data_IF_902342049900
#
_entry.id   IF_902342049900
#
_cell.length_a   1.000
_cell.length_b   1.000
_cell.length_c   1.000
_cell.angle_alpha   90.00
_cell.angle_beta   90.00
_cell.angle_gamma   90.00
#
_symmetry.space_group_name_H-M   'P 1'
#
loop_
_entity.id
_entity.type
_entity.pdbx_description
1 polymer ?
#
# COMPACT_ATOMS: atom_id res chain seq x y z
N UNK A 1 5.53 29.07 -26.21
CA UNK A 1 6.31 27.92 -26.45
C UNK A 1 5.42 27.23 -25.26
N UNK A 2 4.52 26.11 -25.55
CA UNK A 2 4.18 25.63 -24.32
C UNK A 2 4.96 24.92 -23.14
N UNK A 3 4.47 25.59 -21.86
CA UNK A 3 5.69 25.14 -21.29
C UNK A 3 5.29 23.74 -20.32
N UNK A 4 6.52 23.18 -21.06
CA UNK A 4 6.58 21.67 -20.63
C UNK A 4 6.59 21.46 -19.16
N UNK A 5 5.57 20.76 -18.65
CA UNK A 5 5.66 20.12 -17.06
C UNK A 5 6.38 19.08 -16.86
N UNK A 6 7.75 18.72 -16.61
CA UNK A 6 8.51 17.48 -16.48
C UNK A 6 8.24 17.03 -14.50
N UNK A 7 8.16 15.71 -14.25
CA UNK A 7 7.69 15.15 -12.93
C UNK A 7 9.37 13.95 -13.21
N UNK A 8 10.04 14.42 -12.01
CA UNK A 8 11.01 13.28 -11.60
C UNK A 8 10.45 12.09 -10.74
N UNK A 9 10.54 10.74 -10.72
CA UNK A 9 10.06 9.93 -10.11
C UNK A 9 11.39 8.85 -9.75
N UNK A 10 11.81 8.98 -8.48
CA UNK A 10 12.50 8.26 -7.86
C UNK A 10 12.00 6.67 -6.98
N UNK A 11 12.28 5.58 -7.59
CA UNK A 11 12.16 4.28 -6.80
C UNK A 11 10.79 4.14 -8.38
N UNK A 12 10.68 4.15 -9.60
CA UNK A 12 10.11 3.64 -10.40
C UNK A 12 9.84 2.57 -10.91
N UNK A 13 10.74 1.96 -10.70
CA UNK A 13 10.26 0.29 -10.53
C UNK A 13 9.64 -0.31 -9.74
N UNK A 14 9.69 0.44 -8.22
CA UNK A 14 9.01 -0.42 -7.59
C UNK A 14 7.72 -0.23 -7.45
N UNK A 15 6.25 -0.68 -6.76
CA UNK A 15 4.50 -0.68 -7.52
C UNK A 15 4.29 0.69 -7.39
N UNK A 16 5.35 1.87 -5.95
CA UNK A 16 4.12 3.02 -6.02
C UNK A 16 4.94 3.78 -6.86
N UNK A 17 6.64 3.36 -7.16
CA UNK A 17 6.66 4.70 -8.40
C UNK A 17 6.60 4.24 -9.49
N UNK A 18 5.91 3.20 -10.04
CA UNK A 18 5.78 2.67 -11.11
C UNK A 18 4.27 2.92 -11.40
N UNK A 19 2.91 3.21 -10.25
CA UNK A 19 1.67 3.63 -10.38
C UNK A 19 1.95 5.26 -11.28
N UNK A 20 2.96 6.03 -10.42
CA UNK A 20 3.12 7.05 -10.78
C UNK A 20 3.40 7.51 -11.89
N UNK A 21 4.27 6.45 -12.88
CA UNK A 21 4.56 6.59 -14.16
C UNK A 21 3.23 6.43 -14.96
N UNK A 22 2.35 5.26 -14.30
CA UNK A 22 1.34 4.84 -15.25
C UNK A 22 0.50 5.69 -15.48
N UNK A 23 0.19 6.48 -14.38
CA UNK A 23 -1.01 7.46 -14.30
C UNK A 23 -0.38 8.95 -14.88
N UNK A 24 0.63 9.04 -15.09
CA UNK A 24 1.10 10.30 -15.79
C UNK A 24 2.21 10.37 -17.49
N UNK A 25 1.96 8.60 -17.45
CA UNK A 25 1.97 8.03 -18.76
C UNK A 25 1.24 9.00 -19.79
N UNK A 26 -0.18 8.28 -19.41
CA UNK A 26 -1.48 8.04 -19.97
C UNK A 26 -1.93 9.77 -20.15
N UNK A 27 -1.08 10.82 -19.17
CA UNK A 27 -1.60 12.40 -19.45
C UNK A 27 -0.31 12.92 -20.25
N UNK A 28 -0.56 14.18 -20.63
CA UNK A 28 0.62 14.76 -21.63
C UNK A 28 1.91 15.17 -21.31
N UNK A 29 2.59 14.41 -19.95
CA UNK A 29 3.59 14.74 -19.37
C UNK A 29 4.85 14.12 -19.62
N UNK A 30 6.29 15.10 -18.98
CA UNK A 30 7.43 14.04 -19.37
C UNK A 30 7.63 13.70 -18.08
N UNK A 31 8.33 12.32 -18.39
CA UNK A 31 9.01 11.83 -16.87
C UNK A 31 10.17 11.61 -16.92
N UNK A 32 11.40 11.80 -16.04
CA UNK A 32 12.87 12.31 -15.88
C UNK A 32 12.89 10.87 -14.96
N UNK A 33 13.89 10.10 -15.22
CA UNK A 33 14.82 8.81 -14.33
C UNK A 33 16.07 9.12 -13.47
N UNK A 34 15.71 8.58 -12.73
CA UNK A 34 17.29 8.93 -11.76
C UNK A 34 17.14 7.54 -10.73
N UNK A 35 18.55 6.99 -10.34
CA UNK A 35 18.53 6.15 -9.08
C UNK A 35 19.41 7.02 -7.82
N UNK A 36 19.20 6.36 -7.18
CA UNK A 36 19.05 6.98 -5.67
C UNK A 36 20.47 6.66 -4.77
N UNK A 37 21.35 6.02 -6.00
CA UNK A 37 22.82 5.07 -5.49
C UNK A 37 23.79 6.51 -6.22
N UNK A 38 23.17 6.99 -7.13
CA UNK A 38 23.68 7.65 -7.79
C UNK A 38 23.76 8.98 -7.79
N UNK A 39 24.24 10.23 -6.86
CA UNK A 39 23.82 11.70 -6.79
C UNK A 39 23.84 12.74 -8.19
N UNK A 40 25.24 12.21 -9.17
CA UNK A 40 24.59 12.63 -10.49
C UNK A 40 23.89 12.68 -10.82
N UNK A 41 23.04 11.44 -10.99
CA UNK A 41 21.69 10.98 -12.26
C UNK A 41 20.32 11.41 -11.20
N UNK A 42 20.46 11.64 -10.02
CA UNK A 42 19.28 12.65 -9.55
C UNK A 42 19.75 13.67 -9.62
N UNK A 43 20.73 15.03 -9.67
CA UNK A 43 21.22 16.26 -10.16
C UNK A 43 20.46 16.36 -11.60
N UNK A 44 20.46 15.39 -12.40
CA UNK A 44 19.92 15.12 -14.03
C UNK A 44 18.57 15.29 -14.28
N UNK A 45 17.91 14.28 -13.28
CA UNK A 45 16.67 13.91 -13.34
C UNK A 45 15.73 15.04 -12.74
N UNK A 46 16.03 16.00 -11.62
CA UNK A 46 15.50 17.16 -11.01
C UNK A 46 15.99 18.48 -11.71
N UNK A 47 16.62 18.33 -12.75
CA UNK A 47 17.16 19.58 -13.61
C UNK A 47 16.13 20.09 -14.47
N UNK A 48 14.81 20.95 -14.12
CA UNK A 48 14.03 21.55 -15.21
C UNK A 48 12.73 20.69 -14.54
N UNK A 49 12.89 19.90 -13.43
CA UNK A 49 11.30 19.05 -13.04
C UNK A 49 10.91 20.08 -12.00
N UNK A 50 9.18 20.25 -12.75
CA UNK A 50 8.42 20.92 -11.90
C UNK A 50 7.82 20.22 -10.00
N UNK A 51 8.19 18.90 -10.48
CA UNK A 51 7.73 18.17 -9.33
C UNK A 51 8.64 16.73 -9.04
N UNK A 52 9.17 16.51 -7.81
CA UNK A 52 9.89 15.21 -7.35
C UNK A 52 9.33 14.11 -6.70
N UNK A 53 8.93 13.45 -7.09
CA UNK A 53 8.21 12.07 -6.20
C UNK A 53 9.54 11.44 -5.63
N UNK A 54 9.76 10.81 -4.33
CA UNK A 54 10.65 9.90 -3.70
C UNK A 54 10.18 9.17 -3.37
N UNK A 55 10.18 7.69 -3.22
CA UNK A 55 9.96 6.24 -2.60
C UNK A 55 11.15 5.66 -2.23
N UNK A 56 11.58 5.83 -0.79
CA UNK A 56 12.73 4.61 -0.09
C UNK A 56 12.13 3.33 -0.11
N UNK A 57 12.38 2.24 -0.47
CA UNK A 57 12.19 1.25 0.40
C UNK A 57 13.19 0.56 1.38
N UNK A 58 12.33 0.55 2.31
CA UNK A 58 13.39 0.44 3.89
C UNK A 58 13.98 -1.30 3.61
N UNK A 59 12.90 -1.93 3.60
CA UNK A 59 12.65 -3.55 3.25
C UNK A 59 13.10 -4.35 2.12
N UNK A 60 13.60 -3.36 0.91
CA UNK A 60 14.02 -4.09 -0.12
C UNK A 60 15.16 -5.36 0.04
N UNK A 61 15.85 -6.02 1.24
CA UNK A 61 16.74 -6.45 1.22
C UNK A 61 16.71 -7.97 1.90
N UNK A 62 15.01 -8.27 2.07
CA UNK A 62 15.15 -10.01 2.71
C UNK A 62 13.90 -10.46 1.88
N UNK A 63 14.69 -10.45 0.51
CA UNK A 63 13.80 -11.85 0.04
C UNK A 63 11.80 -11.32 -0.34
N UNK A 64 11.47 -11.00 -1.50
CA UNK A 64 10.15 -10.91 -2.06
C UNK A 64 9.78 -12.54 -2.30
N UNK A 65 10.87 -13.48 -2.94
CA UNK A 65 10.49 -14.50 -3.15
C UNK A 65 10.14 -15.38 -2.10
N UNK A 66 10.95 -15.15 -1.00
CA UNK A 66 10.37 -15.62 0.24
C UNK A 66 9.41 -15.73 1.25
N UNK A 67 8.55 -14.01 0.97
CA UNK A 67 7.35 -13.70 1.40
C UNK A 67 6.22 -14.57 0.29
N UNK A 68 6.25 -14.27 -1.34
CA UNK A 68 5.50 -15.32 -1.92
C UNK A 68 5.80 -16.36 -1.79
N UNK A 69 6.40 -17.15 -1.22
CA UNK A 69 6.25 -18.05 -0.70
C UNK A 69 5.87 -18.89 0.68
N UNK A 70 5.87 -18.42 1.69
CA UNK A 70 4.99 -17.90 2.53
C UNK A 70 4.06 -17.87 2.41
N UNK A 71 3.39 -16.63 1.92
CA UNK A 71 2.21 -16.56 1.38
C UNK A 71 1.72 -17.62 1.30
N UNK A 72 2.11 -18.52 -0.35
CA UNK A 72 1.49 -19.43 -0.62
C UNK A 72 1.72 -20.47 0.17
N UNK A 73 2.39 -21.22 0.81
CA UNK A 73 2.24 -22.09 2.07
C UNK A 73 1.30 -21.86 2.76
N UNK A 74 1.46 -20.61 3.92
CA UNK A 74 0.13 -20.21 4.75
C UNK A 74 -1.64 -20.52 3.71
N UNK A 75 -1.53 -19.62 2.49
CA UNK A 75 -2.73 -20.19 1.61
C UNK A 75 -3.07 -21.51 1.45
N UNK A 76 -1.81 -22.55 1.28
CA UNK A 76 -1.91 -24.15 1.11
C UNK A 76 -2.33 -25.16 1.74
N UNK A 77 -1.92 -24.10 3.15
CA UNK A 77 -2.07 -24.77 4.80
C UNK A 77 -3.50 -24.34 4.96
N UNK A 78 -4.12 -23.52 4.72
CA UNK A 78 -5.13 -23.01 4.67
C UNK A 78 -6.49 -23.49 4.13
N UNK A 79 -6.00 -23.90 2.46
CA UNK A 79 -6.22 -25.18 2.16
C UNK A 79 -6.98 -26.13 2.32
N UNK A 80 -6.05 -26.54 3.09
CA UNK A 80 -5.87 -28.33 3.52
C UNK A 80 -7.53 -28.11 4.62
N UNK A 81 -7.63 -26.81 5.56
CA UNK A 81 -8.26 -26.84 6.42
C UNK A 81 -9.62 -25.94 6.08
N UNK A 82 -9.28 -25.17 4.60
CA UNK A 82 -10.51 -24.72 4.37
C UNK A 82 -10.98 -23.97 4.81
N UNK A 83 -10.11 -23.15 5.55
CA UNK A 83 -10.63 -21.56 6.44
C UNK A 83 -9.54 -21.07 6.15
N UNK A 84 -10.31 -19.41 5.57
CA UNK A 84 -9.10 -17.99 5.40
C UNK A 84 -8.90 -17.47 6.41
N UNK A 85 -8.10 -17.19 7.51
CA UNK A 85 -8.06 -16.28 8.37
C UNK A 85 -7.36 -15.04 8.69
N UNK A 86 -7.88 -14.05 8.22
CA UNK A 86 -7.66 -12.66 8.40
C UNK A 86 -6.55 -12.49 9.81
N UNK A 87 -6.00 -12.74 9.98
CA UNK A 87 -4.97 -12.54 11.19
C UNK A 87 -4.02 -11.72 11.33
N UNK A 88 -4.67 -10.51 12.53
CA UNK A 88 -3.35 -8.94 12.63
C UNK A 88 -3.39 -8.90 14.20
N UNK A 89 -2.58 -8.37 14.72
CA UNK A 89 -1.99 -7.98 16.16
C UNK A 89 -3.62 -6.68 16.77
N UNK A 90 -4.80 -7.14 16.54
CA UNK A 90 -5.47 -5.33 16.54
C UNK A 90 -6.98 -6.25 16.86
N UNK A 91 -7.90 -5.20 17.34
CA UNK A 91 -8.99 -5.85 17.86
C UNK A 91 -9.96 -5.79 15.58
N UNK A 92 -11.01 -6.43 16.23
CA UNK A 92 -11.35 -6.69 14.83
C UNK A 92 -12.36 -5.26 14.11
N UNK A 93 -12.39 -4.35 14.95
CA UNK A 93 -12.59 -2.59 14.93
C UNK A 93 -11.77 -1.75 14.74
N UNK A 94 -10.93 -2.35 14.17
CA UNK A 94 -9.45 -1.13 14.07
C UNK A 94 -9.58 -0.57 12.50
N UNK A 95 -9.45 0.64 12.95
CA UNK A 95 -9.71 1.22 11.64
C UNK A 95 -8.21 1.88 10.54
N UNK A 96 -8.20 0.72 9.97
CA UNK A 96 -6.49 0.11 9.23
C UNK A 96 -6.97 1.29 7.71
N UNK A 97 -6.37 2.31 7.30
CA UNK A 97 -6.24 2.97 6.03
C UNK A 97 -6.03 1.98 5.29
N UNK A 98 -6.17 2.09 3.98
CA UNK A 98 -6.00 0.96 3.00
C UNK A 98 -6.39 1.57 1.69
N UNK A 99 -5.16 1.39 0.78
CA UNK A 99 -5.22 1.53 -0.74
C UNK A 99 -4.80 0.31 -1.82
N UNK A 100 -4.70 0.44 -2.78
CA UNK A 100 -4.29 -0.10 -3.68
C UNK A 100 -3.37 0.29 -3.86
N UNK A 101 -1.29 -0.13 -3.81
CA UNK A 101 -0.34 0.44 -3.69
C UNK A 101 -0.16 1.21 -5.40
N UNK A 102 -0.97 0.54 -6.45
CA UNK A 102 -1.18 0.43 -7.92
C UNK A 102 -2.20 2.16 -8.26
N UNK A 103 -2.16 2.98 -7.24
CA UNK A 103 -3.73 3.91 -7.39
C UNK A 103 -2.73 5.04 -6.55
N UNK A 104 -1.29 4.41 -6.43
CA UNK A 104 -0.59 5.75 -5.26
C UNK A 104 -0.48 7.42 -6.64
N UNK A 105 -0.28 6.96 -7.84
CA UNK A 105 -0.35 8.31 -8.77
C UNK A 105 -1.54 8.79 -8.30
N UNK A 106 -2.52 8.57 -8.14
CA UNK A 106 -3.93 8.59 -8.31
C UNK A 106 -3.34 10.19 -7.31
N UNK A 107 -2.76 9.91 -5.88
CA UNK A 107 -3.07 11.37 -5.24
C UNK A 107 -1.78 12.08 -5.62
N UNK A 108 -0.52 12.05 -6.25
CA UNK A 108 0.61 12.31 -6.64
C UNK A 108 -0.13 13.44 -7.75
N UNK A 109 -0.96 12.85 -8.70
CA UNK A 109 -2.05 13.74 -9.61
C UNK A 109 -2.35 14.87 -8.70
N UNK A 110 -2.90 14.40 -8.35
CA UNK A 110 -3.88 15.20 -7.43
C UNK A 110 -3.16 16.33 -6.97
N UNK A 111 -1.88 16.26 -6.05
CA UNK A 111 -0.66 17.42 -5.41
C UNK A 111 0.16 17.90 -6.45
N UNK A 112 0.21 17.35 -7.48
CA UNK A 112 1.00 18.06 -8.65
C UNK A 112 0.37 19.28 -9.78
N UNK A 113 -1.30 18.62 -10.06
CA UNK A 113 -2.47 19.18 -10.32
C UNK A 113 -3.12 20.38 -9.77
N UNK A 114 -3.03 20.13 -8.60
CA UNK A 114 -3.77 21.51 -7.64
C UNK A 114 -2.58 22.50 -6.91
N UNK A 115 -1.42 22.15 -7.19
CA UNK A 115 -0.06 22.50 -6.34
C UNK A 115 -0.61 23.83 -5.74
N UNK A 116 -1.31 24.61 -6.36
CA UNK A 116 -1.27 26.19 -5.29
C UNK A 116 -2.05 26.09 -4.36
N UNK A 117 -3.31 25.14 -4.29
CA UNK A 117 -4.50 24.86 -3.07
C UNK A 117 -3.78 23.18 -2.20
N UNK A 118 -2.72 22.42 -2.68
CA UNK A 118 -1.74 21.90 -1.85
C UNK A 118 -0.72 21.84 -1.05
N UNK A 119 -0.25 23.17 -1.56
CA UNK A 119 1.17 23.19 -1.07
C UNK A 119 1.04 23.12 0.13
N UNK A 120 2.16 22.53 0.85
CA UNK A 120 2.32 22.65 2.32
C UNK A 120 1.01 21.66 3.16
N UNK A 121 0.04 21.11 3.05
CA UNK A 121 -1.07 20.87 3.22
C UNK A 121 -0.95 19.17 3.36
N UNK A 122 -1.08 18.79 4.10
CA UNK A 122 -1.12 16.63 4.30
C UNK A 122 -2.55 16.36 3.05
N UNK A 123 -2.01 15.42 2.27
CA UNK A 123 -3.02 14.49 1.18
C UNK A 123 -2.93 13.68 1.77
N UNK A 124 -3.85 12.81 2.55
CA UNK A 124 -4.21 11.08 3.20
C UNK A 124 -4.15 10.28 1.76
N UNK A 125 -3.17 9.48 1.73
CA UNK A 125 -3.39 8.31 0.66
C UNK A 125 -4.02 6.76 1.02
N UNK A 126 -5.48 7.65 1.29
CA UNK A 126 -5.84 5.87 1.28
C UNK A 126 -7.57 5.82 1.13
N UNK A 127 -7.73 4.89 0.41
CA UNK A 127 -9.30 4.28 -0.18
C UNK A 127 -10.51 4.58 0.63
N UNK A 128 -10.03 4.51 1.97
CA UNK A 128 -10.57 4.49 3.23
C UNK A 128 -10.95 3.89 4.51
N UNK A 129 -11.00 3.98 5.61
CA UNK A 129 -10.28 3.57 6.90
C UNK A 129 -11.37 2.21 6.49
N UNK A 130 -10.56 0.61 6.83
CA UNK A 130 -11.46 -0.45 6.86
C UNK A 130 -10.90 -1.29 7.78
N UNK A 131 -11.72 -2.06 8.67
CA UNK A 131 -12.02 -2.63 9.88
C UNK A 131 -11.58 -4.16 9.47
N UNK A 132 -10.37 -5.06 10.48
CA UNK A 132 -10.07 -6.06 9.39
C UNK A 132 -11.78 -7.08 9.42
N UNK A 133 -12.87 -7.48 10.05
CA UNK A 133 -14.25 -7.56 9.57
C UNK A 133 -14.64 -7.05 8.64
N UNK A 134 -14.34 -5.82 8.01
CA UNK A 134 -14.63 -5.55 6.77
C UNK A 134 -13.89 -5.98 5.27
N UNK A 135 -12.52 -6.61 5.87
CA UNK A 135 -11.21 -7.11 5.22
C UNK A 135 -12.23 -8.35 4.61
N UNK A 136 -12.58 -9.18 5.99
CA UNK A 136 -12.77 -10.53 6.05
C UNK A 136 -14.41 -10.53 5.13
N UNK A 137 -15.24 -9.68 4.80
CA UNK A 137 -16.59 -9.13 4.56
C UNK A 137 -16.82 -9.04 2.92
N UNK A 138 -15.02 -8.22 2.73
CA UNK A 138 -14.95 -7.78 1.11
C UNK A 138 -14.49 -9.42 0.46
N UNK A 139 -13.55 -10.03 1.40
CA UNK A 139 -12.86 -11.25 0.61
C UNK A 139 -14.34 -12.54 0.73
N UNK A 140 -15.14 -13.00 1.51
CA UNK A 140 -16.60 -13.46 1.47
C UNK A 140 -17.24 -12.64 0.06
N UNK A 141 -16.84 -11.92 -0.51
CA UNK A 141 -18.13 -11.07 -1.35
C UNK A 141 -16.90 -11.28 -2.13
N UNK A 142 -15.92 -10.65 -2.58
CA UNK A 142 -15.52 -11.53 -3.96
C UNK A 142 -15.00 -12.37 -3.93
N UNK A 143 -15.24 -13.67 -2.93
CA UNK A 143 -15.36 -14.85 -3.47
C UNK A 143 -16.01 -15.89 -2.59
N UNK A 144 -17.11 -16.16 -2.91
CA UNK A 144 -18.09 -17.04 -2.33
C UNK A 144 -18.21 -18.49 -1.78
N UNK A 145 -17.34 -18.73 -2.51
CA UNK A 145 -17.31 -20.16 -2.56
C UNK A 145 -15.75 -20.58 -1.12
N UNK A 146 -14.35 -19.63 -1.90
CA UNK A 146 -13.32 -19.96 -0.98
C UNK A 146 -13.78 -19.21 0.61
N UNK A 147 -14.52 -18.21 0.68
CA UNK A 147 -14.65 -17.06 1.54
C UNK A 147 -15.43 -17.89 2.39
N UNK A 148 -16.57 -19.29 2.23
CA UNK A 148 -17.77 -19.70 3.12
C UNK A 148 -16.75 -19.85 4.69
N UNK A 149 -16.07 -20.23 5.28
CA UNK A 149 -15.18 -19.90 6.41
C UNK A 149 -14.35 -18.79 6.14
N UNK A 150 -14.66 -18.31 5.65
CA UNK A 150 -13.38 -16.84 5.91
C UNK A 150 -13.81 -16.40 7.25
N UNK A 151 -12.58 -15.91 7.99
CA UNK A 151 -12.79 -15.47 9.85
C UNK A 151 -11.64 -14.75 9.58
N UNK A 152 -11.98 -13.93 10.80
CA UNK A 152 -11.37 -13.22 11.67
C UNK A 152 -10.15 -13.21 13.03
N UNK A 153 -9.34 -13.78 13.38
CA UNK A 153 -8.52 -13.77 14.30
C UNK A 153 -7.44 -12.79 15.11
N UNK A 154 -7.86 -12.42 16.05
CA UNK A 154 -7.21 -10.94 16.80
C UNK A 154 -5.98 -12.41 17.41
N UNK A 155 -4.44 -11.78 16.71
CA UNK A 155 -3.90 -12.48 16.98
C UNK A 155 -2.86 -12.21 18.76
N UNK A 156 -3.01 -12.90 19.72
CA UNK A 156 -1.85 -12.29 20.49
C UNK A 156 -0.50 -11.60 20.34
N UNK A 157 -0.10 -10.10 21.15
CA UNK A 157 1.04 -9.57 20.64
C UNK A 157 2.10 -10.38 20.76
N UNK A 158 2.36 -11.68 21.44
CA UNK A 158 3.57 -12.24 22.07
C UNK A 158 3.59 -13.30 20.76
N UNK A 159 2.37 -13.88 20.54
CA UNK A 159 2.31 -14.95 19.60
C UNK A 159 2.56 -14.00 17.83
N UNK A 160 2.26 -12.98 18.00
CA UNK A 160 2.73 -11.87 16.66
C UNK A 160 4.28 -11.76 16.14
N UNK A 161 4.41 -11.53 17.55
CA UNK A 161 6.07 -11.47 18.09
C UNK A 161 7.27 -12.15 17.42
N UNK A 162 6.68 -13.65 18.08
CA UNK A 162 7.31 -14.65 17.46
C UNK A 162 7.21 -15.32 16.67
N UNK A 163 5.76 -15.05 15.48
CA UNK A 163 6.14 -15.25 14.31
C UNK A 163 6.52 -14.02 13.24
N UNK A 164 6.86 -12.84 13.49
CA UNK A 164 7.73 -11.98 12.81
C UNK A 164 9.14 -12.61 13.09
N UNK A 165 9.68 -13.18 14.18
CA UNK A 165 10.86 -13.27 14.56
C UNK A 165 11.68 -14.47 13.81
N UNK A 166 10.44 -15.70 13.65
CA UNK A 166 10.76 -16.58 12.88
C UNK A 166 11.03 -16.79 11.52
N UNK A 167 9.47 -15.50 10.64
CA UNK A 167 9.55 -15.80 9.67
C UNK A 167 10.36 -14.59 8.92
N UNK A 168 10.69 -13.67 9.37
CA UNK A 168 11.84 -13.04 9.03
C UNK A 168 13.51 -13.08 9.36
N UNK A 169 13.45 -14.01 10.54
CA UNK A 169 14.90 -13.87 11.29
C UNK A 169 15.44 -13.03 11.81
N UNK A 170 14.50 -12.48 12.57
CA UNK A 170 14.63 -10.93 12.41
C UNK A 170 15.17 -11.14 14.11
N UNK A 171 16.08 -9.63 14.76
CA UNK A 171 16.17 -9.56 15.85
C UNK A 171 14.90 -9.16 16.91
N UNK A 172 15.36 -9.03 18.13
CA UNK A 172 13.97 -8.99 19.00
C UNK A 172 13.68 -7.40 18.90
N UNK A 173 14.19 -6.26 18.56
CA UNK A 173 13.61 -5.06 18.39
C UNK A 173 13.22 -4.60 17.26
N UNK A 174 13.64 -5.48 16.12
CA UNK A 174 12.64 -5.53 14.69
C UNK A 174 11.49 -5.99 14.82
N UNK A 175 11.00 -7.25 15.56
CA UNK A 175 9.65 -7.61 15.89
C UNK A 175 8.31 -6.89 16.54
N UNK A 176 9.76 -6.04 17.88
CA UNK A 176 8.93 -4.97 18.38
C UNK A 176 8.31 -3.59 17.73
N UNK A 177 9.15 -3.20 16.65
CA UNK A 177 8.97 -1.91 15.87
C UNK A 177 8.06 -2.51 15.03
N UNK A 178 7.92 -3.50 14.31
CA UNK A 178 6.41 -4.02 13.40
C UNK A 178 5.55 -4.36 14.11
N UNK A 179 5.38 -5.01 15.70
CA UNK A 179 4.16 -4.95 16.57
C UNK A 179 4.03 -3.51 16.55
N UNK A 180 4.74 -2.21 17.27
CA UNK A 180 4.61 -1.08 17.72
C UNK A 180 3.71 -0.42 16.09
N UNK A 181 3.94 -0.17 15.22
CA UNK A 181 3.68 -0.09 13.98
C UNK A 181 2.28 -0.85 13.53
N UNK A 182 1.48 -1.72 13.69
CA UNK A 182 0.66 -2.28 14.06
C UNK A 182 -0.18 -1.88 15.06
N UNK A 183 0.24 -1.35 16.35
CA UNK A 183 -0.44 -1.23 17.77
C UNK A 183 -0.53 0.31 17.24
N UNK A 184 0.10 1.16 16.64
CA UNK A 184 -0.13 2.67 16.00
C UNK A 184 -1.03 2.77 15.60
N UNK A 185 -1.68 2.21 14.82
CA UNK A 185 -2.73 1.81 13.56
C UNK A 185 -4.10 1.62 14.14
N UNK A 186 -4.00 0.65 15.27
CA UNK A 186 -5.14 0.25 16.11
C UNK A 186 -5.24 1.35 16.96
N UNK A 187 -4.31 2.14 17.88
CA UNK A 187 -4.57 2.70 18.88
C UNK A 187 -4.04 4.02 18.92
N UNK A 188 -3.01 4.45 17.89
CA UNK A 188 -2.60 5.64 17.76
C UNK A 188 -3.12 6.40 16.71
N UNK A 189 -4.15 5.19 15.53
CA UNK A 189 -4.55 6.10 14.38
C UNK A 189 -3.46 6.54 13.15
N UNK A 190 -3.58 5.66 12.41
CA UNK A 190 -2.27 5.96 11.26
C UNK A 190 -2.16 7.01 11.28
N UNK A 191 -3.18 7.84 10.72
CA UNK A 191 -3.64 9.04 10.51
C UNK A 191 -3.90 10.35 11.68
N UNK A 192 -3.85 9.99 12.33
CA UNK A 192 -4.45 10.10 14.11
C UNK A 192 -5.98 10.06 13.81
N UNK A 193 -6.47 8.96 12.97
CA UNK A 193 -8.07 9.20 12.41
C UNK A 193 -8.50 10.56 11.93
N UNK A 194 -8.00 10.81 11.05
CA UNK A 194 -8.33 12.39 10.22
C UNK A 194 -8.79 11.77 9.27
N UNK A 195 -10.55 12.51 8.86
CA UNK A 195 -11.13 12.41 7.81
C UNK A 195 -10.73 12.26 6.66
N UNK A 196 -10.52 11.32 5.59
CA UNK A 196 -10.16 11.26 3.99
C UNK A 196 -10.93 12.69 3.21
N UNK A 197 -12.24 13.20 3.62
CA UNK A 197 -12.82 13.63 2.88
C UNK A 197 -12.08 14.60 1.69
N UNK A 198 -11.37 15.53 2.44
CA UNK A 198 -10.13 16.49 1.92
C UNK A 198 -9.71 16.05 1.34
N UNK A 199 -9.02 14.50 1.25
CA UNK A 199 -8.11 14.53 0.41
C UNK A 199 -8.84 13.35 -0.73
N UNK A 200 -9.97 13.30 -0.43
CA UNK A 200 -10.94 12.68 -1.95
C UNK A 200 -11.32 13.63 -2.63
N UNK A 201 -11.57 14.99 -1.78
CA UNK A 201 -12.20 16.59 -2.84
C UNK A 201 -10.84 17.00 -3.54
N UNK A 202 -9.75 16.41 -3.31
CA UNK A 202 -8.63 16.79 -4.04
C UNK A 202 -8.39 15.96 -5.09
N UNK A 203 -8.59 14.64 -5.50
CA UNK A 203 -8.59 14.03 -6.57
C UNK A 203 -9.13 14.39 -7.90
N UNK A 204 -8.81 14.17 -8.82
CA UNK A 204 -8.83 14.74 -10.44
C UNK A 204 -9.49 13.83 -11.35
N UNK A 205 -10.67 12.99 -11.76
CA UNK A 205 -11.08 12.48 -12.35
C UNK A 205 -11.33 10.74 -12.46
N UNK A 206 -10.02 10.43 -11.38
CA UNK A 206 -9.46 9.28 -11.15
C UNK A 206 -9.91 8.65 -9.74
N UNK A 207 -10.88 7.72 -9.37
CA UNK A 207 -11.13 7.18 -8.08
C UNK A 207 -9.99 5.79 -7.79
N UNK A 208 -9.99 5.84 -6.53
CA UNK A 208 -8.60 5.03 -5.84
C UNK A 208 -9.51 3.40 -6.03
N UNK A 209 -8.86 2.20 -6.33
CA UNK A 209 -9.55 0.71 -6.39
C UNK A 209 -10.16 0.66 -4.84
N UNK A 210 -10.92 -0.19 -5.05
CA UNK A 210 -12.13 -0.48 -3.92
C UNK A 210 -11.65 -1.71 -3.59
N UNK A 211 -11.67 -2.40 -2.51
CA UNK A 211 -10.67 -3.75 -1.57
C UNK A 211 -11.49 -4.54 -2.48
N UNK A 212 -12.30 -4.79 -2.92
CA UNK A 212 -13.22 -5.67 -3.91
C UNK A 212 -12.86 -6.01 -4.98
N UNK A 213 -12.64 -4.94 -5.70
CA UNK A 213 -12.12 -4.93 -7.06
C UNK A 213 -10.86 -4.81 -7.27
N UNK A 214 -9.82 -4.60 -5.90
CA UNK A 214 -8.35 -5.62 -5.77
C UNK A 214 -8.79 -6.35 -5.72
N UNK A 215 -9.02 -7.45 -5.04
CA UNK A 215 -9.26 -8.68 -4.39
C UNK A 215 -9.54 -9.38 -5.77
N UNK A 216 -10.91 -9.06 -6.73
CA UNK A 216 -10.85 -9.76 -7.70
C UNK A 216 -10.07 -9.15 -9.43
N UNK A 217 -9.54 -8.35 -8.79
CA UNK A 217 -8.50 -7.80 -10.06
C UNK A 217 -7.48 -8.39 -9.70
N UNK A 218 -6.88 -9.33 -8.71
CA UNK A 218 -5.29 -9.31 -8.16
C UNK A 218 -4.75 -11.29 -8.73
N UNK A 219 -3.84 -10.88 -9.10
CA UNK A 219 -3.58 -11.93 -9.62
C UNK A 219 -3.04 -13.76 -9.01
N UNK A 220 -2.91 -13.06 -7.82
CA UNK A 220 -3.13 -14.01 -6.30
C UNK A 220 -4.14 -14.76 -6.18
N UNK A 221 -5.25 -14.09 -6.52
CA UNK A 221 -6.77 -14.67 -6.20
C UNK A 221 -7.49 -15.14 -7.41
N UNK A 222 -6.72 -15.69 -8.93
CA UNK A 222 -7.27 -15.36 -9.94
C UNK A 222 -8.19 -16.59 -10.32
N UNK A 223 -7.85 -18.04 -9.34
CA UNK A 223 -7.66 -18.97 -9.37
C UNK A 223 -9.36 -19.62 -8.12
N UNK A 224 -9.49 -18.22 -7.78
CA UNK A 224 -10.29 -17.92 -6.17
C UNK A 224 -11.94 -18.13 -6.41
N UNK A 225 -12.80 -18.76 -6.14
CA UNK A 225 -14.33 -18.77 -6.81
C UNK A 225 -14.86 -18.21 -5.47
#
# INVERSE_FOLDING_TARGET
>A
MSNKKIIAVIGSTGSQGGSVVDIFLNDPLTIGKGDLNNKLSLVKAFTGATAVFGVTNYWESMSTDTEIQQGKNIVDAAKNEGAWVFAVPMPESAPIPIFDVRDTGIWVKAIVLKKDQLLGKRVLGSTRYTTPLEVVDAFKTAFPEAGEKAGFYSLPHDAFLQGVKESMGAPDWVAEEVLENMRLVAEGGYFAFEPLDDSHAALVGDKPTSLIDFLRGHKSFKDLK
#
